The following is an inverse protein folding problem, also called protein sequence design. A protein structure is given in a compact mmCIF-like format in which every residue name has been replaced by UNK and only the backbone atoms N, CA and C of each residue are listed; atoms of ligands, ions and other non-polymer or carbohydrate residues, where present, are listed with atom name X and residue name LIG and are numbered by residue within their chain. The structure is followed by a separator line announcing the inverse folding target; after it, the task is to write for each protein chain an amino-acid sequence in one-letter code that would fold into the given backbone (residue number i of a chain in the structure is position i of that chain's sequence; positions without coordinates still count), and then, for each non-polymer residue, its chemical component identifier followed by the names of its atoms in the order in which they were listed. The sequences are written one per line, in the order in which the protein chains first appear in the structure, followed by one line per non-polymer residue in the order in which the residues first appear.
data_IF_776901863045
#
_entry.id   IF_776901863045
#
_cell.length_a   1.000
_cell.length_b   1.000
_cell.length_c   1.000
_cell.angle_alpha   90.00
_cell.angle_beta   90.00
_cell.angle_gamma   90.00
#
_symmetry.space_group_name_H-M   'P 1'
#
loop_
_entity.id
_entity.type
_entity.pdbx_description
1 polymer ?
#
# COMPACT_ATOMS: atom_id res chain seq x y z
N UNK A 1 -11.62 -8.67 -11.75
CA UNK A 1 -10.72 -7.25 -12.30
C UNK A 1 -9.79 -7.66 -13.15
N UNK A 2 -9.41 -7.57 -14.25
CA UNK A 2 -8.00 -7.98 -15.02
C UNK A 2 -7.16 -6.89 -15.11
N UNK A 3 -5.41 -7.21 -14.69
CA UNK A 3 -4.89 -6.38 -14.60
C UNK A 3 -4.05 -6.15 -16.04
N UNK A 4 -4.44 -4.19 -16.72
CA UNK A 4 -4.92 -4.67 -17.74
C UNK A 4 -3.13 -3.85 -18.04
N UNK A 5 -2.43 -4.89 -18.48
CA UNK A 5 -0.55 -4.80 -18.86
C UNK A 5 -0.60 -4.29 -19.87
N UNK A 6 0.81 -3.33 -20.19
CA UNK A 6 1.14 -2.28 -20.61
C UNK A 6 2.49 -2.79 -21.49
N UNK A 7 2.83 -3.08 -22.57
CA UNK A 7 3.98 -3.70 -23.55
C UNK A 7 4.42 -2.36 -23.70
N UNK A 8 6.23 -1.86 -23.60
CA UNK A 8 6.49 -0.92 -24.22
C UNK A 8 5.87 -0.15 -25.52
N UNK A 9 6.07 -1.40 -26.56
CA UNK A 9 5.88 -1.01 -27.76
C UNK A 9 4.33 -0.75 -28.14
N UNK A 10 3.20 -1.23 -27.53
CA UNK A 10 2.11 -0.78 -27.75
C UNK A 10 1.63 -0.68 -26.58
N UNK A 11 1.09 0.84 -26.43
CA UNK A 11 0.42 0.88 -24.92
C UNK A 11 -1.53 0.92 -25.73
N UNK A 12 -1.77 -0.53 -25.75
CA UNK A 12 -3.44 -0.92 -25.73
C UNK A 12 -4.05 -0.69 -24.88
N UNK A 13 -3.55 -0.01 -23.47
CA UNK A 13 -4.75 -0.31 -21.98
C UNK A 13 -5.60 0.28 -22.51
N UNK A 14 -6.22 1.45 -23.19
CA UNK A 14 -7.51 1.64 -23.56
C UNK A 14 -8.66 1.19 -24.26
N UNK A 15 -7.90 0.29 -25.38
CA UNK A 15 -8.60 -0.62 -26.36
C UNK A 15 -8.82 -1.62 -25.21
N UNK A 16 -7.88 -2.42 -24.55
CA UNK A 16 -8.47 -3.58 -24.01
C UNK A 16 -9.51 -2.94 -22.93
N UNK A 17 -9.28 -2.40 -22.08
CA UNK A 17 -10.83 -1.95 -21.14
C UNK A 17 -11.74 -1.37 -21.84
N UNK A 18 -11.91 -1.18 -23.02
CA UNK A 18 -13.41 -1.10 -23.85
C UNK A 18 -13.81 -1.96 -24.18
N UNK A 19 -13.01 -3.03 -24.71
CA UNK A 19 -13.37 -4.59 -24.72
C UNK A 19 -14.02 -5.12 -23.42
N UNK A 20 -13.26 -5.07 -22.35
CA UNK A 20 -13.35 -5.86 -21.06
C UNK A 20 -14.90 -4.91 -20.75
N UNK A 21 -15.09 -3.85 -21.13
CA UNK A 21 -16.68 -3.22 -20.61
C UNK A 21 -17.56 -3.63 -21.82
N UNK A 22 -17.22 -3.83 -22.96
CA UNK A 22 -18.64 -4.67 -23.71
C UNK A 22 -18.75 -5.93 -23.77
N UNK A 23 -17.71 -6.91 -22.94
CA UNK A 23 -17.37 -7.80 -22.53
C UNK A 23 -18.85 -8.08 -21.27
N UNK A 24 -19.06 -7.15 -20.44
CA UNK A 24 -19.27 -6.59 -19.31
C UNK A 24 -18.87 -7.21 -17.88
N UNK A 25 -17.73 -6.58 -18.04
CA UNK A 25 -16.97 -5.96 -16.97
C UNK A 25 -17.33 -5.03 -16.28
N UNK A 26 -17.70 -5.13 -14.73
CA UNK A 26 -18.26 -4.16 -14.04
C UNK A 26 -17.69 -3.06 -13.94
N UNK A 27 -15.99 -3.35 -13.38
CA UNK A 27 -14.60 -2.12 -13.38
C UNK A 27 -13.31 -2.55 -13.89
N UNK A 28 -12.58 -1.71 -13.92
CA UNK A 28 -10.94 -1.89 -14.21
C UNK A 28 -10.07 -1.31 -13.52
N UNK A 29 -8.79 -2.01 -12.84
CA UNK A 29 -7.99 -1.43 -12.32
C UNK A 29 -6.64 -1.52 -13.68
N UNK A 30 -5.83 -0.27 -13.27
CA UNK A 30 -5.56 0.39 -14.42
C UNK A 30 -3.86 0.67 -13.53
N UNK A 31 -2.92 0.18 -13.58
CA UNK A 31 -1.67 -0.10 -12.92
C UNK A 31 -0.85 1.12 -14.09
N UNK A 32 -0.13 2.27 -13.96
CA UNK A 32 0.74 2.84 -14.56
C UNK A 32 2.34 2.28 -15.13
N UNK A 33 2.50 1.21 -14.85
CA UNK A 33 3.65 0.73 -15.31
C UNK A 33 3.94 -0.69 -15.97
N UNK A 34 4.80 -0.50 -17.17
CA UNK A 34 4.79 -2.00 -18.09
C UNK A 34 5.22 -3.04 -17.01
N UNK A 35 5.00 -4.42 -17.48
CA UNK A 35 5.84 -5.16 -16.64
C UNK A 35 7.40 -5.22 -16.82
N UNK A 36 7.59 -4.85 -18.09
CA UNK A 36 9.24 -5.16 -18.10
C UNK A 36 10.05 -3.57 -16.87
N UNK A 37 9.03 -2.36 -17.08
CA UNK A 37 9.44 -1.36 -15.72
C UNK A 37 9.36 -2.57 -14.69
N UNK A 38 8.85 -3.09 -14.09
CA UNK A 38 8.73 -3.45 -12.66
C UNK A 38 8.13 -2.11 -11.76
N UNK A 39 9.72 -1.68 -11.04
CA UNK A 39 9.68 -0.72 -9.87
C UNK A 39 10.57 0.05 -10.76
N UNK A 40 11.21 0.37 -11.50
CA UNK A 40 12.02 1.42 -12.33
C UNK A 40 11.33 2.78 -12.29
N UNK A 41 11.57 4.11 -12.53
CA UNK A 41 11.13 4.81 -12.99
C UNK A 41 9.64 5.06 -12.16
N UNK A 42 9.53 6.14 -12.83
CA UNK A 42 7.81 6.66 -12.20
C UNK A 42 6.50 5.75 -13.07
N UNK A 43 5.17 5.69 -12.18
CA UNK A 43 4.15 5.24 -12.69
C UNK A 43 3.67 5.93 -13.73
N UNK A 44 3.15 5.99 -15.12
CA UNK A 44 3.15 6.65 -15.61
C UNK A 44 1.33 7.08 -15.27
N UNK A 45 0.41 8.02 -15.18
CA UNK A 45 -0.60 8.27 -14.82
C UNK A 45 -1.57 8.76 -16.13
N UNK A 46 -1.05 9.09 -17.21
CA UNK A 46 -1.47 9.49 -18.19
C UNK A 46 -2.41 8.21 -18.78
N UNK A 47 -1.53 7.07 -18.61
CA UNK A 47 -2.03 5.87 -19.47
C UNK A 47 -3.75 5.69 -18.51
N UNK A 48 -3.93 5.60 -17.35
CA UNK A 48 -4.96 5.86 -16.04
C UNK A 48 -5.94 6.73 -16.83
N UNK A 49 -5.62 8.02 -16.84
CA UNK A 49 -6.28 8.89 -17.55
C UNK A 49 -6.96 8.35 -18.91
N UNK A 50 -6.36 8.27 -19.61
CA UNK A 50 -6.76 8.01 -21.00
C UNK A 50 -7.53 6.66 -20.92
N UNK A 51 -7.47 5.74 -19.91
CA UNK A 51 -8.16 4.20 -19.50
C UNK A 51 -9.62 5.15 -19.36
N UNK A 52 -9.59 6.23 -17.96
CA UNK A 52 -11.01 6.84 -17.87
C UNK A 52 -11.57 7.19 -18.88
N UNK A 53 -10.93 7.97 -20.05
CA UNK A 53 -11.42 8.81 -21.14
C UNK A 53 -12.20 7.82 -22.28
N UNK A 54 -11.67 6.30 -22.30
CA UNK A 54 -12.06 5.11 -23.32
C UNK A 54 -13.30 4.85 -22.55
N UNK A 55 -14.12 4.42 -21.20
CA UNK A 55 -14.48 3.77 -20.89
C UNK A 55 -15.77 4.68 -20.02
N UNK A 56 -16.91 3.80 -19.68
CA UNK A 56 -17.66 4.26 -18.77
C UNK A 56 -17.74 3.71 -17.30
N UNK A 57 -17.51 2.44 -17.39
CA UNK A 57 -17.51 1.50 -16.18
C UNK A 57 -16.32 2.26 -14.95
N UNK A 58 -16.48 2.28 -14.09
CA UNK A 58 -15.27 2.34 -12.52
C UNK A 58 -13.86 2.66 -13.55
N UNK A 59 -13.19 3.12 -12.86
CA UNK A 59 -11.84 2.64 -13.17
C UNK A 59 -10.83 3.05 -12.24
N UNK A 60 -9.95 2.28 -11.45
CA UNK A 60 -9.41 2.02 -10.48
C UNK A 60 -8.02 2.30 -10.66
N UNK A 61 -7.11 3.09 -10.01
CA UNK A 61 -6.20 3.57 -10.53
C UNK A 61 -4.63 3.34 -9.38
N UNK A 62 -3.68 2.72 -9.83
CA UNK A 62 -3.06 2.17 -9.28
C UNK A 62 -1.75 2.55 -9.94
N UNK A 63 -0.45 2.67 -8.63
CA UNK A 63 0.76 2.96 -8.94
C UNK A 63 1.18 4.51 -8.33
N UNK A 64 2.44 3.92 -7.30
CA UNK A 64 3.24 5.31 -6.93
C UNK A 64 2.44 5.96 -5.84
N UNK A 65 1.34 5.52 -5.57
CA UNK A 65 0.51 6.02 -4.12
C UNK A 65 1.18 5.34 -2.97
N UNK A 66 1.64 6.28 -2.47
CA UNK A 66 2.13 6.37 -1.04
C UNK A 66 2.46 6.79 0.02
N UNK A 67 1.29 8.55 -0.01
CA UNK A 67 0.87 9.33 0.54
C UNK A 67 -0.57 9.46 0.60
N UNK A 68 -1.61 10.06 1.47
CA UNK A 68 -2.67 10.57 1.36
C UNK A 68 -2.57 11.73 -0.30
N UNK A 69 -1.57 12.83 -0.41
CA UNK A 69 -1.82 13.08 -1.53
C UNK A 69 -1.09 13.15 -2.40
N UNK A 70 -0.83 11.59 -2.97
CA UNK A 70 -0.41 11.09 -3.92
C UNK A 70 -1.97 10.55 -4.85
N UNK A 71 -3.03 10.53 -3.80
CA UNK A 71 -3.92 9.88 -3.85
C UNK A 71 -4.88 10.75 -4.74
N UNK A 72 -4.43 12.01 -3.88
CA UNK A 72 -5.29 13.72 -4.34
C UNK A 72 -4.82 14.11 -5.66
N UNK A 73 -3.64 14.13 -5.89
CA UNK A 73 -2.73 14.48 -7.38
C UNK A 73 -3.29 13.35 -8.21
N UNK A 74 -3.35 12.20 -7.90
CA UNK A 74 -4.01 11.21 -9.06
C UNK A 74 -5.43 11.15 -9.44
N UNK A 75 -6.23 11.74 -8.47
CA UNK A 75 -7.28 11.93 -8.48
C UNK A 75 -7.94 13.00 -9.74
N UNK A 76 -6.82 14.38 -9.35
CA UNK A 76 -6.69 15.31 -10.04
C UNK A 76 -6.24 15.35 -11.47
N UNK A 77 -5.09 14.50 -11.76
CA UNK A 77 -4.57 14.03 -13.10
C UNK A 77 -5.46 13.18 -13.71
N UNK A 78 -6.27 12.07 -13.51
CA UNK A 78 -6.80 11.05 -13.94
C UNK A 78 -8.03 10.89 -14.21
N UNK A 79 -9.19 11.47 -12.94
CA UNK A 79 -10.31 11.52 -12.71
C UNK A 79 -10.74 10.29 -12.56
N UNK A 80 -9.77 8.83 -12.25
CA UNK A 80 -10.30 7.65 -11.94
C UNK A 80 -11.31 7.36 -10.80
N UNK A 81 -11.81 6.94 -10.68
CA UNK A 81 -13.05 6.66 -9.55
C UNK A 81 -12.96 5.99 -8.17
N UNK A 82 -11.80 5.15 -7.97
CA UNK A 82 -11.09 4.48 -7.05
C UNK A 82 -9.23 4.24 -7.52
N UNK A 83 -9.19 3.87 -6.44
CA UNK A 83 -7.67 3.77 -5.69
C UNK A 83 -7.40 2.35 -5.43
N UNK A 84 -6.09 1.80 -6.03
CA UNK A 84 -5.32 0.72 -5.76
C UNK A 84 -4.09 0.88 -5.00
N UNK A 85 -3.93 1.03 -3.62
CA UNK A 85 -2.46 1.25 -2.62
C UNK A 85 -1.63 0.03 -2.30
N UNK A 86 -0.93 0.00 -2.96
CA UNK A 86 0.05 -1.10 -3.04
C UNK A 86 1.30 -1.14 -1.67
N UNK A 87 2.75 -0.67 -1.95
CA UNK A 87 3.59 -0.63 -1.30
C UNK A 87 3.21 0.42 -0.02
N UNK A 88 2.38 1.65 -0.50
CA UNK A 88 1.98 2.39 0.71
C UNK A 88 1.45 2.03 1.88
N UNK A 89 0.98 1.11 1.97
CA UNK A 89 0.22 0.32 2.44
C UNK A 89 1.35 -0.46 3.53
N UNK A 90 2.51 -0.71 3.12
CA UNK A 90 3.15 -1.48 3.89
C UNK A 90 4.18 -0.34 4.89
N UNK A 91 3.62 -0.83 6.09
CA UNK A 91 3.90 -0.34 7.29
C UNK A 91 3.25 0.74 7.79
N UNK A 92 1.96 1.19 6.77
CA UNK A 92 1.13 2.36 7.16
C UNK A 92 -0.48 2.30 6.72
N UNK A 93 -1.11 1.04 7.52
CA UNK A 93 -2.54 0.66 6.97
C UNK A 93 -2.87 2.10 7.59
N UNK A 94 -2.98 2.98 8.17
CA UNK A 94 -3.71 4.16 8.11
C UNK A 94 -3.96 4.78 7.40
N UNK A 95 -3.08 5.15 6.41
CA UNK A 95 -3.17 5.71 4.71
C UNK A 95 -5.19 5.51 4.70
N UNK A 96 -5.42 4.60 4.66
CA UNK A 96 -6.99 4.25 3.97
C UNK A 96 -7.92 4.85 4.69
N UNK A 97 -7.43 5.03 6.41
CA UNK A 97 -8.54 6.22 7.20
C UNK A 97 -8.22 7.48 7.16
N UNK A 98 -6.79 7.75 6.78
CA UNK A 98 -6.33 9.15 6.28
C UNK A 98 -7.14 9.68 5.37
N UNK A 99 -7.45 8.94 4.25
CA UNK A 99 -7.69 9.15 2.74
C UNK A 99 -9.22 9.16 3.29
N UNK A 100 -10.00 8.72 3.69
CA UNK A 100 -11.60 8.36 4.22
C UNK A 100 -11.53 9.55 4.93
N UNK A 101 -11.10 9.79 6.02
CA UNK A 101 -11.18 11.41 6.62
C UNK A 101 -10.82 12.51 5.40
N UNK A 102 -9.45 12.53 4.55
CA UNK A 102 -9.45 13.58 4.13
C UNK A 102 -10.93 13.97 3.07
N UNK A 103 -11.25 12.33 2.36
CA UNK A 103 -12.48 12.56 1.22
C UNK A 103 -13.61 12.98 2.24
N UNK A 104 -14.04 12.91 3.08
CA UNK A 104 -15.31 12.90 3.59
C UNK A 104 -15.17 15.07 4.49
N UNK A 105 -13.71 15.34 4.97
CA UNK A 105 -13.79 16.43 6.00
C UNK A 105 -12.56 17.57 5.03
N UNK A 106 -11.84 17.41 4.11
CA UNK A 106 -10.75 17.92 3.38
C UNK A 106 -9.33 17.72 4.42
N UNK A 107 -9.49 17.27 5.56
CA UNK A 107 -8.25 17.16 6.57
C UNK A 107 -7.34 15.92 6.35
N UNK A 108 -6.08 15.45 6.67
CA UNK A 108 -5.45 14.74 6.67
C UNK A 108 -5.50 14.56 8.17
N UNK A 109 -5.90 13.26 8.78
CA UNK A 109 -5.69 13.50 10.61
C UNK A 109 -4.27 12.69 10.76
N UNK A 110 -3.79 13.42 12.06
CA UNK A 110 -2.11 13.15 12.20
C UNK A 110 -2.05 11.78 12.00
N UNK A 111 -0.74 11.41 11.93
CA UNK A 111 -0.10 9.71 11.83
C UNK A 111 -0.24 9.65 13.45
N UNK A 112 -0.08 7.93 13.02
CA UNK A 112 -0.38 7.35 15.01
C UNK A 112 1.00 7.62 15.81
N UNK A 113 0.74 7.66 16.81
CA UNK A 113 1.74 7.40 17.63
C UNK A 113 2.39 6.16 17.97
N UNK A 114 3.62 6.31 18.71
CA UNK A 114 4.69 5.19 18.44
C UNK A 114 3.86 3.89 19.44
N UNK A 115 2.77 4.13 20.32
CA UNK A 115 2.13 3.18 21.29
C UNK A 115 1.08 2.29 20.23
N UNK A 116 0.16 3.79 19.46
CA UNK A 116 -0.75 3.23 18.45
C UNK A 116 -0.02 2.44 17.20
N UNK A 117 1.22 2.41 16.65
CA UNK A 117 1.86 1.68 16.10
C UNK A 117 2.35 0.44 16.45
N UNK A 118 2.88 0.10 18.09
CA UNK A 118 3.00 -0.87 18.58
C UNK A 118 1.91 -2.20 18.85
N UNK A 119 0.56 -1.21 18.81
CA UNK A 119 -0.29 -2.13 18.81
C UNK A 119 -0.73 -3.00 17.78
N UNK A 120 -0.82 -2.12 17.11
CA UNK A 120 -1.00 -2.55 15.50
C UNK A 120 0.12 -3.73 15.10
N UNK A 121 1.29 -3.32 14.76
CA UNK A 121 2.66 -4.43 15.19
C UNK A 121 2.17 -5.91 15.65
N UNK A 122 1.83 -5.45 17.03
CA UNK A 122 1.40 -6.32 17.75
C UNK A 122 0.21 -7.49 17.24
N UNK A 123 -0.49 -6.68 16.85
CA UNK A 123 -2.04 -7.18 16.50
C UNK A 123 -1.66 -8.07 14.50
N UNK A 124 -0.49 -7.56 14.23
CA UNK A 124 -0.47 -8.00 12.88
C UNK A 124 0.59 -9.25 12.98
N UNK A 125 1.47 -9.35 13.79
CA UNK A 125 2.00 -10.40 13.96
C UNK A 125 1.22 -11.20 14.83
N UNK A 126 0.42 -11.51 15.36
CA UNK A 126 -0.22 -12.43 15.93
C UNK A 126 -1.49 -13.34 14.56
N UNK A 127 -2.11 -12.32 13.84
CA UNK A 127 -2.79 -12.51 12.48
C UNK A 127 -1.62 -13.62 11.64
N UNK A 128 -0.26 -13.33 11.94
CA UNK A 128 0.54 -13.98 10.66
C UNK A 128 1.09 -15.13 11.52
N UNK A 129 1.16 -15.24 12.86
CA UNK A 129 1.00 -16.58 13.69
C UNK A 129 -0.31 -17.82 13.13
N UNK A 130 -1.44 -16.91 13.60
CA UNK A 130 -2.21 -17.63 13.36
C UNK A 130 -2.46 -18.43 12.13
N UNK A 131 -2.07 -17.68 11.38
CA UNK A 131 -2.21 -17.95 9.56
C UNK A 131 -0.94 -19.04 9.05
N UNK A 132 0.14 -18.81 9.36
CA UNK A 132 1.17 -19.37 8.80
C UNK A 132 2.23 -20.31 9.89
N UNK A 133 1.86 -20.07 11.53
CA UNK A 133 2.30 -20.50 12.67
C UNK A 133 3.75 -19.88 12.94
N UNK A 134 4.01 -20.11 14.35
CA UNK A 134 4.71 -19.21 15.11
C UNK A 134 5.97 -19.08 14.09
N UNK A 135 6.56 -19.72 13.47
CA UNK A 135 8.19 -19.86 12.82
C UNK A 135 7.79 -18.78 12.20
N UNK A 136 7.58 -19.28 10.80
CA UNK A 136 6.65 -18.58 9.84
C UNK A 136 6.41 -17.09 9.96
N UNK A 137 5.38 -17.08 10.60
CA UNK A 137 4.90 -15.50 11.22
C UNK A 137 6.09 -14.84 11.94
N UNK A 138 6.84 -14.87 12.61
CA UNK A 138 7.85 -14.18 13.30
C UNK A 138 8.56 -13.38 12.09
N UNK A 139 9.08 -14.57 11.44
CA UNK A 139 10.45 -14.39 10.58
C UNK A 139 9.87 -13.54 9.46
N UNK A 140 8.65 -13.30 8.92
CA UNK A 140 7.74 -12.67 8.33
C UNK A 140 7.37 -11.48 8.68
N UNK A 141 7.75 -11.32 9.85
CA UNK A 141 7.23 -9.98 10.71
C UNK A 141 8.25 -9.45 11.26
N UNK A 142 9.61 -9.77 10.67
CA UNK A 142 10.70 -8.92 11.18
C UNK A 142 10.60 -7.61 10.02
N UNK A 143 10.29 -7.91 8.75
CA UNK A 143 10.54 -6.94 7.44
C UNK A 143 9.05 -5.86 7.40
N UNK A 144 7.68 -6.36 8.59
CA UNK A 144 7.04 -5.58 8.67
C UNK A 144 7.23 -4.68 9.71
N UNK A 145 7.60 -4.92 11.25
CA UNK A 145 8.62 -3.89 11.83
C UNK A 145 9.06 -2.85 11.56
N UNK A 146 10.08 -3.36 10.57
CA UNK A 146 10.90 -2.42 9.74
C UNK A 146 9.93 -1.38 9.13
N UNK A 147 9.39 -1.63 8.06
CA UNK A 147 8.44 -1.05 7.66
C UNK A 147 7.74 -0.05 8.39
N UNK A 148 6.75 -0.44 9.38
CA UNK A 148 6.29 -0.01 10.66
C UNK A 148 6.87 1.29 11.16
N UNK A 149 8.11 0.70 11.86
CA UNK A 149 8.95 2.14 12.63
C UNK A 149 9.80 2.82 11.56
N UNK A 150 9.75 2.75 9.89
CA UNK A 150 10.49 3.86 9.51
C UNK A 150 10.42 5.21 9.54
N UNK A 151 11.60 6.22 9.71
CA UNK A 151 11.15 6.97 10.25
C UNK A 151 11.02 7.72 11.74
N UNK A 152 10.60 6.33 12.71
CA UNK A 152 10.31 7.12 13.73
C UNK A 152 11.69 6.73 14.79
N UNK A 153 11.77 8.02 16.10
CA UNK A 153 13.26 7.03 16.98
C UNK A 153 13.22 6.11 17.36
N UNK A 154 14.46 5.99 17.25
CA UNK A 154 15.33 4.50 17.33
C UNK A 154 14.90 3.45 16.50
N UNK A 155 14.53 3.64 15.26
CA UNK A 155 13.96 2.77 14.52
C UNK A 155 15.10 2.15 13.80
N UNK A 156 16.12 2.18 13.73
CA UNK A 156 17.50 1.44 13.52
C UNK A 156 17.93 0.15 14.64
N UNK A 157 17.68 0.88 15.75
CA UNK A 157 18.11 -0.35 16.64
C UNK A 157 16.98 -0.86 16.92
N UNK A 158 15.45 -0.57 16.64
CA UNK A 158 14.75 -1.59 16.55
C UNK A 158 15.06 -2.71 15.56
N UNK A 159 15.08 -2.13 13.81
CA UNK A 159 15.47 -3.21 12.92
C UNK A 159 16.91 -4.06 13.04
N UNK A 160 17.72 -3.91 14.14
CA UNK A 160 18.89 -4.74 14.23
C UNK A 160 18.18 -6.21 15.08
N UNK A 161 17.61 -5.48 16.31
CA UNK A 161 16.85 -6.50 17.21
C UNK A 161 16.15 -7.21 17.01
N UNK A 162 14.87 -6.78 15.82
CA UNK A 162 13.68 -7.12 15.62
C UNK A 162 14.50 -8.73 14.90
N UNK A 163 15.19 -8.42 13.85
CA UNK A 163 15.90 -9.49 13.20
C UNK A 163 17.06 -11.26 14.47
N UNK A 164 16.72 -10.74 15.43
CA UNK A 164 17.30 -11.92 15.99
C UNK A 164 16.29 -12.56 17.29
N UNK A 165 14.92 -11.91 17.00
CA UNK A 165 13.30 -12.51 17.55
C UNK A 165 12.78 -13.74 17.21
N UNK A 166 13.08 -14.60 17.70
CA UNK A 166 12.17 -15.87 17.27
C UNK A 166 11.01 -16.47 17.73
N UNK A 167 10.46 -16.01 19.19
CA UNK A 167 8.87 -15.97 19.14
C UNK A 167 8.24 -14.67 19.27
N UNK A 168 6.97 -14.86 19.89
CA UNK A 168 5.71 -13.82 19.75
C UNK A 168 6.04 -12.92 21.00
N UNK A 169 6.50 -13.52 22.34
CA UNK A 169 6.83 -13.17 23.39
C UNK A 169 7.81 -12.11 23.63
N UNK A 170 9.24 -12.69 22.57
CA UNK A 170 10.20 -11.72 22.49
C UNK A 170 9.77 -10.46 21.69
N UNK A 171 8.70 -10.54 20.67
CA UNK A 171 8.53 -9.06 19.76
C UNK A 171 7.61 -8.44 20.46
N UNK A 172 6.66 -8.87 21.81
CA UNK A 172 5.85 -8.08 22.99
C UNK A 172 7.43 -7.13 23.64
N UNK A 173 8.08 -8.09 24.31
CA UNK A 173 9.15 -7.30 25.02
C UNK A 173 9.91 -6.14 24.55
N UNK A 174 10.67 -6.77 23.24
CA UNK A 174 11.35 -5.84 22.34
C UNK A 174 10.53 -4.29 21.85
N UNK A 175 9.25 -4.65 21.26
CA UNK A 175 8.07 -3.69 21.25
C UNK A 175 7.98 -2.44 22.24
N UNK A 176 7.69 -3.38 23.99
CA UNK A 176 7.40 -2.23 25.05
C UNK A 176 8.97 -1.73 25.35
N UNK A 177 10.24 -2.23 25.31
CA UNK A 177 11.11 -1.45 25.61
C UNK A 177 11.39 -0.49 24.55
N UNK A 178 10.82 -0.86 22.71
CA UNK A 178 11.07 0.59 21.83
C UNK A 178 10.34 1.68 22.26
N UNK A 179 8.84 1.48 22.62
CA UNK A 179 8.09 2.45 23.17
C UNK A 179 8.33 3.17 24.52
N UNK A 180 8.95 2.58 25.45
CA UNK A 180 9.61 3.02 26.74
C UNK A 180 10.51 3.75 26.86
N UNK A 181 11.56 3.85 25.57
CA UNK A 181 12.81 5.02 24.85
C UNK A 181 13.75 4.01 25.30
N UNK A 182 14.19 2.65 25.04
CA UNK A 182 15.49 2.14 25.09
C UNK A 182 16.60 3.03 24.26
#
# INVERSE_FOLDING_TARGET
ASDVYKRQEHINAPEVAHIAEESGVAAVAVHGRTREQYYHGHADWGVIADVKAAVNIPVIGNGDILTPEDVIRMKEQTNCDAFMIGRGARGNPWIFRELKTYFETGEIPPRPDKQQVKETMLRHARLMIDFKGEFTGIHEMRKHVAWYSAGMYDSSRLRNLINQVESYDEVVELLDAWTDGM
#
